data_IF_453208581197
#
_entry.id   IF_453208581197
#
_cell.length_a   1.000
_cell.length_b   1.000
_cell.length_c   1.000
_cell.angle_alpha   90.00
_cell.angle_beta   90.00
_cell.angle_gamma   90.00
#
_symmetry.space_group_name_H-M   'P 1'
#
loop_
_entity.id
_entity.type
_entity.pdbx_description
1 polymer ?
#
# COMPACT_ATOMS: atom_id res chain seq x y z
N UNK A 1 -20.50 3.95 -13.32
CA UNK A 1 -20.95 2.69 -12.52
C UNK A 1 -22.06 1.93 -12.70
N UNK A 2 -21.36 0.39 -13.54
CA UNK A 2 -22.84 -0.35 -14.09
C UNK A 2 -22.92 -1.00 -12.17
N UNK A 3 -24.02 -1.79 -12.38
CA UNK A 3 -25.22 -2.39 -11.27
C UNK A 3 -23.90 -3.61 -10.75
N UNK A 4 -22.92 -4.00 -11.46
CA UNK A 4 -22.18 -5.15 -11.04
C UNK A 4 -21.21 -4.56 -10.15
N UNK A 5 -20.96 -3.58 -11.03
CA UNK A 5 -19.42 -2.57 -10.15
C UNK A 5 -20.19 -2.21 -8.50
N UNK A 6 -21.35 -1.66 -8.31
CA UNK A 6 -22.14 -1.28 -7.88
C UNK A 6 -22.29 -2.58 -6.47
N UNK A 7 -22.51 -3.90 -6.89
CA UNK A 7 -22.88 -4.73 -5.75
C UNK A 7 -21.62 -5.72 -5.39
N UNK A 8 -20.47 -5.29 -6.41
CA UNK A 8 -18.91 -5.88 -6.17
C UNK A 8 -18.46 -4.79 -5.10
N UNK A 9 -18.93 -3.83 -5.17
CA UNK A 9 -18.47 -2.73 -4.25
C UNK A 9 -19.08 -2.66 -2.50
N UNK A 10 -20.06 -2.75 -2.47
CA UNK A 10 -20.77 -3.58 -1.36
C UNK A 10 -20.73 -5.21 -0.61
N UNK A 11 -20.27 -6.05 -1.93
CA UNK A 11 -19.69 -7.34 -1.08
C UNK A 11 -18.24 -7.09 -0.54
N UNK A 12 -17.15 -6.34 -1.06
CA UNK A 12 -15.89 -6.00 -0.51
C UNK A 12 -16.27 -5.19 0.73
N UNK A 13 -17.10 -4.84 1.29
CA UNK A 13 -16.98 -3.61 2.41
C UNK A 13 -18.04 -4.91 3.25
N UNK A 14 -17.80 -5.88 3.13
CA UNK A 14 -18.70 -6.86 3.81
C UNK A 14 -17.86 -8.15 4.23
N UNK A 15 -18.47 -9.26 5.59
CA UNK A 15 -17.58 -10.02 5.64
C UNK A 15 -17.82 -11.30 4.12
N UNK A 16 -18.49 -10.90 3.09
CA UNK A 16 -18.92 -11.74 2.20
C UNK A 16 -17.80 -11.98 1.15
N UNK A 17 -16.94 -10.66 1.31
CA UNK A 17 -15.56 -10.95 0.67
C UNK A 17 -14.48 -11.82 0.76
N UNK A 18 -14.68 -12.78 1.43
CA UNK A 18 -13.97 -13.71 2.18
C UNK A 18 -14.55 -15.06 1.29
N UNK A 19 -15.65 -15.72 0.71
CA UNK A 19 -16.38 -16.46 0.39
C UNK A 19 -16.58 -15.83 -1.09
N UNK A 20 -16.03 -14.63 -1.69
CA UNK A 20 -15.65 -14.12 -3.10
C UNK A 20 -14.43 -14.54 -3.44
N UNK A 21 -13.50 -13.79 -2.80
CA UNK A 21 -12.10 -14.37 -3.22
C UNK A 21 -11.87 -15.96 -2.71
N UNK A 22 -12.53 -16.85 -2.03
CA UNK A 22 -12.19 -18.21 -1.76
C UNK A 22 -13.01 -18.88 -3.20
N UNK A 23 -14.01 -18.25 -4.08
CA UNK A 23 -14.31 -18.69 -5.25
C UNK A 23 -13.54 -18.27 -6.55
N UNK A 24 -12.95 -17.01 -6.40
CA UNK A 24 -12.02 -16.72 -7.50
C UNK A 24 -10.60 -17.24 -6.95
N UNK A 25 -10.06 -17.58 -6.17
CA UNK A 25 -8.86 -18.11 -5.97
C UNK A 25 -9.15 -19.78 -6.53
N UNK A 26 -10.52 -20.21 -6.52
CA UNK A 26 -10.90 -21.47 -6.82
C UNK A 26 -10.79 -21.96 -8.32
N UNK A 27 -11.03 -20.66 -9.05
CA UNK A 27 -11.27 -20.59 -10.58
C UNK A 27 -9.71 -20.60 -10.98
N UNK A 28 -8.69 -19.86 -10.00
CA UNK A 28 -7.29 -19.72 -10.47
C UNK A 28 -6.49 -20.92 -9.55
N UNK A 29 -7.05 -21.76 -9.26
CA UNK A 29 -6.22 -22.80 -9.03
C UNK A 29 -4.39 -23.31 -9.27
N UNK A 30 -4.37 -22.96 -10.46
CA UNK A 30 -3.03 -23.60 -11.33
C UNK A 30 -2.10 -22.84 -10.66
N UNK A 31 -2.71 -21.72 -11.30
CA UNK A 31 -1.67 -20.40 -10.94
C UNK A 31 -1.09 -20.50 -9.42
N UNK A 32 -2.02 -20.10 -8.65
CA UNK A 32 -2.50 -20.06 -7.17
C UNK A 32 -1.54 -21.25 -6.91
N UNK A 33 -0.88 -22.14 -7.03
CA UNK A 33 -0.37 -23.37 -6.79
C UNK A 33 1.04 -23.59 -6.84
N UNK A 34 1.24 -22.90 -8.45
CA UNK A 34 2.74 -22.22 -8.86
C UNK A 34 3.24 -21.06 -8.18
N UNK A 35 2.74 -19.79 -7.61
CA UNK A 35 2.66 -19.27 -6.81
C UNK A 35 3.48 -19.56 -5.48
N UNK A 36 2.37 -20.28 -4.61
CA UNK A 36 3.00 -21.07 -3.27
C UNK A 36 4.25 -21.88 -3.63
N UNK A 37 4.06 -22.51 -4.50
CA UNK A 37 5.38 -23.40 -4.95
C UNK A 37 6.72 -22.45 -4.98
N UNK A 38 6.90 -21.59 -6.22
CA UNK A 38 7.69 -20.34 -5.86
C UNK A 38 8.49 -19.60 -4.16
N UNK A 39 7.25 -19.35 -4.21
CA UNK A 39 7.39 -18.94 -2.44
C UNK A 39 7.89 -19.63 -1.38
N UNK A 40 8.21 -21.10 -1.71
CA UNK A 40 8.93 -21.80 -0.95
C UNK A 40 9.76 -21.79 -1.41
N UNK A 41 10.56 -21.35 -2.35
CA UNK A 41 12.03 -22.06 -3.39
C UNK A 41 12.57 -20.26 -2.89
N UNK A 42 11.99 -19.23 -2.48
CA UNK A 42 12.84 -17.75 -1.86
C UNK A 42 13.16 -18.20 -0.26
N UNK A 43 14.62 -17.63 -0.88
CA UNK A 43 15.92 -17.92 0.69
C UNK A 43 15.00 -16.59 1.53
N UNK A 44 14.54 -16.87 2.29
CA UNK A 44 13.57 -16.28 3.52
C UNK A 44 14.52 -16.37 4.70
N UNK A 45 15.45 -15.35 5.20
CA UNK A 45 16.03 -14.98 6.26
C UNK A 45 15.29 -15.32 7.54
N UNK A 46 15.84 -15.48 8.60
CA UNK A 46 15.09 -15.27 10.25
C UNK A 46 14.19 -14.10 10.51
N UNK A 47 15.09 -13.04 9.93
CA UNK A 47 14.72 -11.67 10.43
C UNK A 47 13.61 -11.35 9.50
N UNK A 48 13.51 -11.86 7.99
CA UNK A 48 12.25 -11.57 7.38
C UNK A 48 11.14 -12.16 7.73
N UNK A 49 10.92 -13.32 7.98
CA UNK A 49 10.23 -14.14 8.72
C UNK A 49 9.89 -13.73 9.98
N UNK A 50 10.57 -13.05 10.76
CA UNK A 50 10.03 -12.59 11.98
C UNK A 50 9.01 -11.33 11.89
N UNK A 51 9.61 -10.42 10.82
CA UNK A 51 8.50 -9.34 10.20
C UNK A 51 7.49 -9.84 9.62
N UNK A 52 7.37 -11.30 8.94
CA UNK A 52 6.28 -11.58 8.21
C UNK A 52 5.35 -11.78 9.24
N UNK A 53 5.67 -12.56 10.36
CA UNK A 53 5.10 -13.15 11.96
C UNK A 53 4.29 -12.02 12.84
N UNK A 54 5.13 -11.03 12.70
CA UNK A 54 4.98 -9.58 12.78
C UNK A 54 3.64 -8.94 12.06
N UNK A 55 4.20 -8.75 10.83
CA UNK A 55 2.48 -8.38 10.29
C UNK A 55 1.11 -9.27 10.18
N UNK A 56 1.18 -10.57 9.62
CA UNK A 56 0.17 -11.16 10.07
C UNK A 56 -0.19 -11.50 11.59
N UNK A 57 0.41 -11.07 12.51
CA UNK A 57 -0.26 -10.92 14.01
C UNK A 57 -0.92 -9.48 14.80
N UNK A 58 -0.05 -8.63 14.30
CA UNK A 58 -0.35 -7.30 14.40
C UNK A 58 -0.94 -6.16 13.15
N UNK A 59 -0.95 -6.98 12.15
CA UNK A 59 -1.31 -6.24 11.00
C UNK A 59 -0.05 -5.11 10.14
N UNK A 60 0.61 -5.07 11.53
CA UNK A 60 1.82 -4.07 10.70
C UNK A 60 3.33 -4.47 11.26
N UNK A 61 4.22 -4.24 10.54
CA UNK A 61 5.60 -4.36 10.80
C UNK A 61 6.79 -3.58 10.25
N UNK A 62 7.62 -2.69 11.21
CA UNK A 62 8.89 -2.09 10.90
C UNK A 62 10.03 -2.58 9.70
N UNK A 63 10.27 -2.38 8.64
CA UNK A 63 11.43 -3.39 8.18
C UNK A 63 12.17 -2.19 7.17
N UNK A 64 12.58 -1.20 7.85
CA UNK A 64 13.52 -0.43 7.67
C UNK A 64 14.55 -1.03 7.43
N UNK A 65 15.40 -2.01 8.71
CA UNK A 65 16.40 -2.52 8.57
C UNK A 65 17.09 -3.59 7.40
N UNK A 66 15.50 -4.24 6.93
CA UNK A 66 15.95 -4.96 6.20
C UNK A 66 16.38 -4.84 4.75
N UNK A 67 16.08 -3.15 4.72
CA UNK A 67 16.39 -2.71 3.16
C UNK A 67 17.84 -2.80 3.26
N UNK A 68 18.06 -2.93 1.95
CA UNK A 68 19.49 -3.23 1.25
C UNK A 68 19.59 -1.51 1.04
N UNK A 69 21.09 -0.81 1.88
CA UNK A 69 21.50 0.11 1.88
C UNK A 69 21.50 0.83 0.06
N UNK A 70 22.10 0.09 -0.62
CA UNK A 70 22.43 0.12 -2.14
C UNK A 70 21.18 0.43 -2.95
N UNK A 71 20.07 0.18 -2.92
CA UNK A 71 18.91 0.32 -3.13
C UNK A 71 18.54 1.40 -2.90
N UNK A 72 18.49 1.01 -1.12
CA UNK A 72 17.74 2.65 -0.36
C UNK A 72 18.51 4.07 -0.68
N UNK A 73 19.54 4.05 -0.81
CA UNK A 73 20.71 5.31 -1.36
C UNK A 73 19.47 5.71 -2.65
N UNK A 74 19.70 4.80 -3.94
CA UNK A 74 19.19 5.08 -5.10
C UNK A 74 17.85 5.58 -5.31
N UNK A 75 17.20 5.02 -4.35
CA UNK A 75 15.67 5.31 -4.30
C UNK A 75 15.31 6.87 -3.36
N UNK A 76 16.12 6.92 -2.38
CA UNK A 76 16.49 8.00 -1.66
C UNK A 76 16.65 9.56 -2.94
N UNK A 77 17.96 9.18 -3.43
CA UNK A 77 18.53 10.04 -4.16
C UNK A 77 17.39 10.88 -5.55
N UNK A 78 16.77 9.20 -5.63
CA UNK A 78 15.33 9.29 -6.92
C UNK A 78 14.10 10.22 -6.48
N UNK A 79 13.90 9.91 -5.45
CA UNK A 79 12.65 10.29 -4.67
C UNK A 79 12.72 11.93 -4.39
N UNK A 80 13.45 12.25 -3.77
CA UNK A 80 13.87 13.64 -3.35
C UNK A 80 14.41 14.45 -4.77
N UNK A 81 14.57 13.62 -5.64
CA UNK A 81 14.88 14.74 -7.11
C UNK A 81 13.57 14.93 -7.54
N UNK A 82 12.08 14.09 -6.93
CA UNK A 82 11.15 14.55 -7.48
C UNK A 82 10.77 15.90 -6.74
N UNK A 83 10.72 16.27 -5.69
CA UNK A 83 10.30 17.63 -5.04
C UNK A 83 10.71 18.48 -5.88
N UNK A 84 11.33 18.65 -6.54
CA UNK A 84 11.22 19.88 -7.80
C UNK A 84 10.03 20.15 -9.21
N UNK A 85 9.32 18.68 -9.20
CA UNK A 85 7.92 18.24 -9.89
C UNK A 85 7.18 18.43 -9.24
N UNK A 86 6.82 19.10 -8.21
CA UNK A 86 5.64 19.36 -7.25
C UNK A 86 4.28 20.03 -8.36
N UNK A 87 5.21 21.62 -8.76
CA UNK A 87 4.34 22.56 -9.01
C UNK A 87 3.90 21.78 -10.32
N UNK A 88 4.82 21.36 -11.50
CA UNK A 88 4.21 20.91 -12.92
C UNK A 88 3.52 19.80 -12.40
N UNK A 89 3.74 18.51 -11.68
CA UNK A 89 3.15 17.73 -11.60
C UNK A 89 1.71 18.08 -11.56
N UNK A 90 1.32 18.75 -10.55
CA UNK A 90 -0.07 19.71 -9.64
C UNK A 90 -0.57 20.30 -11.01
N UNK A 91 -0.07 21.12 -11.56
CA UNK A 91 -0.92 21.70 -12.71
C UNK A 91 -1.42 20.99 -14.12
N UNK A 92 -0.63 19.38 -14.35
CA UNK A 92 -1.17 18.44 -14.94
C UNK A 92 -2.16 17.24 -14.12
N UNK A 93 -2.42 17.53 -12.86
CA UNK A 93 -3.08 16.44 -12.77
C UNK A 93 -4.71 16.89 -12.76
N UNK A 94 -5.28 16.30 -13.84
CA UNK A 94 -6.30 16.26 -14.09
C UNK A 94 -8.22 15.88 -12.92
N UNK A 95 -7.18 14.87 -12.20
CA UNK A 95 -8.31 14.42 -11.01
C UNK A 95 -8.50 15.18 -9.71
N UNK A 96 -9.30 16.08 -9.60
CA UNK A 96 -9.96 16.84 -7.97
C UNK A 96 -10.22 15.62 -7.37
N UNK A 97 -9.92 14.73 -6.92
CA UNK A 97 -10.28 13.19 -6.55
C UNK A 97 -9.70 13.13 -4.66
N UNK A 98 -8.21 14.04 -5.16
CA UNK A 98 -7.43 13.76 -3.70
C UNK A 98 -6.48 15.49 -3.94
N UNK A 99 -7.63 16.67 -3.73
CA UNK A 99 -6.16 17.39 -3.80
C UNK A 99 -4.86 17.74 -3.06
N UNK A 100 -5.38 16.64 -1.88
CA UNK A 100 -4.22 16.80 -0.85
C UNK A 100 -2.68 15.78 -0.87
N UNK A 101 -2.93 15.16 -2.60
CA UNK A 101 -1.75 15.00 -2.97
C UNK A 101 -1.55 14.94 -4.58
N UNK A 102 -0.20 15.01 -4.90
CA UNK A 102 0.38 15.37 -5.83
C UNK A 102 0.84 14.12 -6.19
N UNK A 103 0.74 13.52 -7.48
CA UNK A 103 1.17 11.94 -8.02
C UNK A 103 2.61 12.40 -8.85
N UNK A 104 3.64 12.04 -8.28
CA UNK A 104 5.20 12.40 -8.95
C UNK A 104 5.53 11.01 -9.77
N UNK A 105 4.85 9.90 -10.45
CA UNK A 105 5.48 9.21 -10.87
C UNK A 105 4.46 8.94 -12.39
N UNK A 106 3.58 9.97 -12.16
CA UNK A 106 2.84 9.86 -13.74
C UNK A 106 3.87 10.29 -14.46
N UNK A 107 4.74 11.06 -14.84
CA UNK A 107 5.15 11.47 -15.29
C UNK A 107 6.23 10.85 -16.33
N UNK A 108 6.53 9.92 -15.84
CA UNK A 108 7.40 8.59 -15.88
C UNK A 108 6.41 7.47 -16.63
N UNK A 109 5.49 7.75 -16.90
CA UNK A 109 4.47 6.63 -17.09
C UNK A 109 4.59 6.60 -18.65
N UNK A 110 4.77 5.53 -19.30
CA UNK A 110 4.96 5.24 -20.51
C UNK A 110 3.29 4.47 -21.32
N UNK A 111 2.61 5.16 -21.89
CA UNK A 111 1.16 4.74 -21.79
C UNK A 111 0.63 3.86 -20.78
N UNK A 112 0.68 5.39 -19.87
CA UNK A 112 0.18 4.67 -18.32
C UNK A 112 0.99 3.96 -17.66
N UNK A 113 2.11 2.94 -17.99
CA UNK A 113 2.81 2.15 -16.98
C UNK A 113 4.43 2.39 -16.78
N UNK A 114 4.96 1.90 -15.76
CA UNK A 114 6.32 1.74 -15.17
C UNK A 114 6.94 0.77 -15.55
N UNK A 115 8.29 1.33 -16.35
CA UNK A 115 9.34 -0.09 -16.26
C UNK A 115 9.48 -0.87 -15.09
N UNK A 116 9.59 -2.08 -15.71
CA UNK A 116 9.85 -2.62 -14.39
C UNK A 116 11.05 -2.62 -13.84
N UNK A 117 12.19 -1.94 -14.83
CA UNK A 117 13.58 -1.28 -14.22
C UNK A 117 13.59 0.11 -13.53
N UNK A 118 11.98 0.82 -13.33
CA UNK A 118 12.05 1.85 -12.80
C UNK A 118 12.24 2.05 -11.37
N UNK A 119 13.39 2.86 -10.57
CA UNK A 119 14.00 2.84 -9.47
C UNK A 119 12.92 2.29 -8.50
N UNK A 120 11.25 2.99 -8.43
CA UNK A 120 10.04 2.71 -7.54
C UNK A 120 9.79 1.67 -7.72
N UNK A 121 9.96 0.68 -8.55
CA UNK A 121 9.35 -0.56 -8.96
C UNK A 121 10.46 -1.44 -8.66
N UNK A 122 12.15 -1.24 -8.73
CA UNK A 122 12.65 -2.02 -8.15
C UNK A 122 12.83 -1.86 -6.48
N UNK A 123 12.70 -0.78 -5.64
CA UNK A 123 12.49 -0.29 -4.19
C UNK A 123 11.32 -1.66 -4.03
N UNK A 124 10.35 -1.73 -4.60
CA UNK A 124 9.17 -2.75 -4.30
C UNK A 124 9.68 -4.47 -4.60
N UNK A 125 10.40 -4.05 -5.53
CA UNK A 125 11.03 -5.79 -5.65
C UNK A 125 12.14 -6.30 -5.13
N UNK A 126 12.58 -5.65 -4.22
CA UNK A 126 13.88 -6.04 -3.52
C UNK A 126 13.69 -7.34 -3.08
N UNK A 127 14.41 -8.00 -2.81
CA UNK A 127 14.34 -9.39 -2.26
C UNK A 127 13.51 -9.22 -0.31
N UNK A 128 14.34 -8.94 -0.05
CA UNK A 128 13.48 -8.34 1.52
C UNK A 128 12.29 -7.93 1.62
N UNK A 129 11.81 -7.23 0.86
CA UNK A 129 10.30 -6.92 0.55
C UNK A 129 9.75 -8.03 0.51
N UNK A 130 9.91 -9.03 -1.27
CA UNK A 130 9.43 -9.61 -1.92
C UNK A 130 9.30 -11.10 -0.56
N UNK A 131 10.56 -11.52 0.15
CA UNK A 131 10.65 -12.48 1.34
C UNK A 131 9.39 -11.82 2.28
N UNK A 132 9.69 -10.79 2.77
CA UNK A 132 8.43 -10.84 3.95
C UNK A 132 7.01 -10.55 3.34
N UNK A 133 6.54 -9.96 2.32
CA UNK A 133 5.49 -9.95 2.17
C UNK A 133 4.61 -11.28 1.05
N UNK A 134 5.40 -12.08 0.69
CA UNK A 134 5.49 -13.54 -0.06
C UNK A 134 5.34 -14.55 1.41
N UNK A 135 5.92 -14.71 2.82
CA UNK A 135 6.00 -14.95 3.65
C UNK A 135 4.72 -14.97 4.10
N UNK A 136 3.73 -13.85 4.32
CA UNK A 136 2.78 -13.08 5.43
C UNK A 136 1.81 -13.62 4.33
N UNK A 137 1.67 -13.62 3.19
CA UNK A 137 0.83 -14.05 2.20
C UNK A 137 1.03 -15.41 1.76
N UNK A 138 1.70 -16.50 2.04
CA UNK A 138 2.21 -17.70 1.85
C UNK A 138 2.21 -18.20 0.57
N UNK A 139 2.49 -16.96 -0.56
CA UNK A 139 2.56 -17.21 -1.71
C UNK A 139 3.12 -15.71 -2.37
N UNK A 140 3.90 -16.34 -3.51
CA UNK A 140 4.32 -15.21 -4.66
C UNK A 140 3.28 -14.01 -4.70
N UNK A 141 3.62 -12.57 -3.64
CA UNK A 141 2.60 -11.34 -3.97
C UNK A 141 2.34 -11.14 -5.62
N UNK A 142 1.22 -10.16 -5.94
CA UNK A 142 0.76 -9.92 -7.29
C UNK A 142 1.44 -8.02 -6.68
N UNK A 143 2.04 -7.28 -6.74
CA UNK A 143 2.49 -5.64 -6.82
C UNK A 143 1.45 -5.60 -7.71
N UNK A 144 0.22 -4.42 -6.87
CA UNK A 144 -0.70 -3.91 -7.84
C UNK A 144 -0.30 -2.41 -8.50
N UNK A 145 0.33 -1.28 -7.89
CA UNK A 145 0.79 -0.09 -7.94
C UNK A 145 2.33 0.30 -7.12
N UNK A 146 2.95 0.62 -7.89
CA UNK A 146 3.69 1.94 -7.08
C UNK A 146 2.99 3.51 -6.98
N UNK A 147 3.37 4.03 -5.62
CA UNK A 147 3.37 5.57 -5.77
C UNK A 147 4.25 5.80 -4.89
N UNK A 148 4.14 7.62 -5.26
CA UNK A 148 4.95 8.50 -4.87
C UNK A 148 4.57 9.88 -4.82
N UNK A 149 3.88 10.04 -3.98
CA UNK A 149 2.93 11.47 -3.51
C UNK A 149 3.42 12.28 -2.78
N UNK A 150 3.45 13.50 -3.12
CA UNK A 150 3.78 14.55 -1.84
C UNK A 150 2.06 14.77 -1.12
N UNK A 151 2.18 14.94 -0.33
CA UNK A 151 1.18 15.61 0.82
C UNK A 151 1.58 17.24 0.78
N UNK A 152 0.19 17.95 1.26
CA UNK A 152 0.18 19.05 1.66
C UNK A 152 -1.05 19.28 2.56
N UNK A 153 -1.10 20.86 3.24
CA UNK A 153 -1.99 21.36 3.57
C UNK A 153 -2.68 21.99 2.63
N UNK A 154 -4.14 21.67 2.80
CA UNK A 154 -5.25 22.34 1.90
C UNK A 154 -6.07 23.42 1.90
N UNK A 155 -6.18 23.45 3.42
CA UNK A 155 -7.44 24.51 4.24
C UNK A 155 -8.85 23.87 3.82
N UNK A 156 -8.94 22.54 3.29
CA UNK A 156 -10.16 22.23 3.18
C UNK A 156 -10.28 21.05 4.10
N UNK A 157 -12.21 20.64 4.60
CA UNK A 157 -12.44 19.47 5.18
C UNK A 157 -11.72 18.21 4.95
N UNK A 158 -11.52 17.52 6.08
CA UNK A 158 -10.95 16.46 5.83
C UNK A 158 -11.94 15.40 5.15
N UNK A 159 -10.96 14.63 3.88
CA UNK A 159 -11.99 13.78 3.05
C UNK A 159 -11.16 12.51 2.46
N UNK A 160 -11.66 11.52 2.30
CA UNK A 160 -11.13 10.45 2.07
C UNK A 160 -10.02 9.91 2.29
N UNK A 161 -8.69 9.61 2.76
CA UNK A 161 -7.71 8.76 2.93
C UNK A 161 -7.21 9.40 4.15
N UNK A 162 -7.72 11.22 4.42
CA UNK A 162 -7.37 11.41 5.65
C UNK A 162 -8.37 11.39 6.82
N UNK A 163 -10.05 10.66 6.46
CA UNK A 163 -10.33 10.07 7.63
C UNK A 163 -10.09 8.52 7.57
N UNK A 164 -10.70 8.11 8.86
CA UNK A 164 -10.85 6.27 9.19
C UNK A 164 -10.96 5.53 7.98
N UNK A 165 -10.15 4.70 7.75
CA UNK A 165 -10.40 3.85 6.38
C UNK A 165 -10.05 2.40 6.90
N UNK A 166 -10.57 1.88 5.50
CA UNK A 166 -9.86 0.66 5.42
C UNK A 166 -9.46 0.02 4.23
N UNK A 167 -8.63 -0.33 3.34
CA UNK A 167 -8.64 -0.59 1.85
C UNK A 167 -9.63 -2.05 1.60
N UNK A 168 -10.37 -1.74 0.44
CA UNK A 168 -11.41 -2.67 0.75
C UNK A 168 -11.14 -3.51 -0.50
N UNK A 169 -9.92 -3.47 -1.50
CA UNK A 169 -10.17 -3.74 -2.98
C UNK A 169 -9.57 -5.38 -2.74
N UNK A 170 -9.13 -5.61 -1.87
CA UNK A 170 -8.88 -7.30 -1.48
C UNK A 170 -9.50 -7.48 0.15
N UNK A 171 -9.12 -8.95 0.58
CA UNK A 171 -8.84 -9.55 1.54
C UNK A 171 -7.93 -9.46 2.57
N UNK A 172 -6.82 -8.96 1.71
CA UNK A 172 -5.08 -9.00 2.13
C UNK A 172 -4.65 -7.70 1.15
N UNK A 173 -4.04 -6.77 1.82
CA UNK A 173 -3.68 -5.50 0.89
C UNK A 173 -2.59 -5.04 1.75
N UNK A 174 -1.75 -5.73 1.63
CA UNK A 174 0.01 -5.15 2.61
C UNK A 174 0.67 -3.99 1.45
N UNK A 175 0.61 -3.23 2.29
CA UNK A 175 1.17 -2.05 1.36
C UNK A 175 3.07 -1.64 2.72
N UNK A 176 3.53 -1.73 1.35
CA UNK A 176 4.95 -1.29 1.99
C UNK A 176 5.07 0.79 1.91
N UNK A 177 4.90 1.59 3.16
CA UNK A 177 5.10 2.24 2.74
C UNK A 177 6.56 3.31 3.34
N UNK A 178 7.28 4.17 2.52
CA UNK A 178 8.15 4.45 3.11
C UNK A 178 8.58 6.15 3.38
N UNK A 179 8.74 6.77 4.05
CA UNK A 179 8.82 7.95 3.78
C UNK A 179 10.37 8.78 3.42
N UNK A 180 10.12 9.43 2.63
CA UNK A 180 10.88 10.18 1.95
C UNK A 180 11.50 11.43 2.45
N UNK A 181 10.45 12.60 3.64
CA UNK A 181 10.68 13.26 4.51
C UNK A 181 11.20 13.35 5.75
N UNK A 182 11.15 13.91 6.74
CA UNK A 182 10.72 13.62 8.26
C UNK A 182 9.60 13.95 8.23
N UNK A 183 8.80 12.33 9.03
CA UNK A 183 7.77 12.83 10.21
C UNK A 183 8.02 12.85 11.47
N UNK A 184 8.23 13.50 12.32
CA UNK A 184 8.33 14.09 13.57
C UNK A 184 7.30 14.53 13.93
N UNK A 185 6.51 15.16 13.33
CA UNK A 185 5.45 15.88 14.39
C UNK A 185 4.08 15.22 14.06
N UNK A 186 2.93 15.81 14.51
CA UNK A 186 1.27 15.08 14.31
C UNK A 186 1.04 16.36 12.71
N UNK A 187 1.87 17.30 12.47
CA UNK A 187 1.83 18.19 11.28
C UNK A 187 2.09 18.21 10.11
N UNK A 188 3.38 16.78 10.42
CA UNK A 188 3.91 16.13 9.00
C UNK A 188 2.69 15.33 8.74
N UNK A 189 1.23 15.11 9.20
CA UNK A 189 0.69 14.12 8.76
C UNK A 189 0.92 12.83 8.24
N UNK A 190 1.36 12.34 9.79
CA UNK A 190 2.22 11.02 9.73
C UNK A 190 0.63 9.93 9.66
N UNK A 191 1.17 8.56 8.96
CA UNK A 191 0.65 7.62 8.65
C UNK A 191 0.24 7.16 9.90
N UNK A 192 -1.45 6.93 10.64
CA UNK A 192 -1.99 6.97 11.70
C UNK A 192 -2.97 5.63 11.65
N UNK A 193 -2.61 4.58 12.42
CA UNK A 193 -3.73 3.22 12.13
C UNK A 193 -4.02 2.43 13.59
N UNK A 194 -4.68 2.30 13.96
CA UNK A 194 -5.34 0.90 14.58
C UNK A 194 -4.69 -0.36 14.39
N UNK A 195 -3.81 -1.06 14.99
CA UNK A 195 -3.33 -2.53 15.01
C UNK A 195 -4.79 -3.29 14.64
N UNK A 196 -4.30 -4.27 14.09
CA UNK A 196 -5.42 -5.32 13.89
C UNK A 196 -6.50 -5.82 15.09
N UNK A 197 -5.81 -6.10 16.02
CA UNK A 197 -6.92 -6.31 17.61
C UNK A 197 -7.46 -5.32 17.77
N UNK A 198 -7.14 -4.18 17.95
CA UNK A 198 -7.78 -2.45 17.93
C UNK A 198 -9.26 -2.50 16.86
N UNK A 199 -8.24 -2.84 15.50
CA UNK A 199 -9.52 -3.05 14.23
C UNK A 199 -10.63 -3.48 14.19
N UNK A 200 -10.81 -4.96 15.18
CA UNK A 200 -11.42 -5.93 15.11
C UNK A 200 -12.54 -5.89 15.77
N UNK A 201 -12.20 -5.07 17.03
CA UNK A 201 -13.26 -4.38 18.23
C UNK A 201 -14.06 -3.24 17.48
N UNK A 202 -13.65 -2.09 16.39
CA UNK A 202 -13.95 -1.40 15.90
C UNK A 202 -15.25 -2.14 14.97
N UNK A 203 -15.13 -3.53 14.14
CA UNK A 203 -15.95 -4.30 13.40
C UNK A 203 -16.00 -4.05 11.71
N UNK A 204 -17.35 -4.49 11.29
CA UNK A 204 -17.38 -4.38 9.76
C UNK A 204 -18.62 -2.98 10.00
N UNK A 205 -18.63 -1.87 9.85
CA UNK A 205 -19.48 -1.18 9.91
C UNK A 205 -20.40 -1.50 8.27
N UNK A 206 -21.99 -1.67 8.86
CA UNK A 206 -23.11 -1.82 7.74
C UNK A 206 -23.08 -0.55 6.67
N UNK A 207 -22.52 0.36 7.25
CA UNK A 207 -22.82 2.00 6.57
C UNK A 207 -21.10 2.90 6.37
N UNK A 208 -20.90 2.74 5.35
CA UNK A 208 -19.72 3.90 5.35
C UNK A 208 -18.67 3.01 5.07
N UNK A 209 -17.60 4.04 4.68
CA UNK A 209 -15.85 3.12 4.43
C UNK A 209 -14.99 4.36 4.95
N UNK A 210 -15.29 5.52 5.13
CA UNK A 210 -14.71 6.74 5.80
C UNK A 210 -15.00 7.38 7.30
N UNK A 211 -14.58 7.26 8.33
CA UNK A 211 -15.64 7.46 9.96
C UNK A 211 -14.73 8.54 10.42
N UNK A 212 -15.32 9.43 10.49
CA UNK A 212 -14.97 10.86 11.57
C UNK A 212 -14.36 10.08 12.94
N UNK A 213 -13.10 11.27 13.59
CA UNK A 213 -12.36 10.59 14.76
C UNK A 213 -13.45 9.94 15.74
N UNK A 214 -14.59 10.79 16.08
CA UNK A 214 -15.64 10.50 17.12
C UNK A 214 -16.21 9.17 17.29
N UNK A 215 -16.48 8.89 15.76
CA UNK A 215 -17.04 7.80 15.27
C UNK A 215 -16.05 6.12 15.70
N UNK A 216 -15.16 6.64 15.64
CA UNK A 216 -13.83 5.82 15.71
C UNK A 216 -13.61 5.77 17.40
N UNK A 217 -13.40 6.09 18.02
CA UNK A 217 -12.90 6.70 19.34
C UNK A 217 -14.17 6.42 19.99
N UNK A 218 -15.16 6.46 20.03
CA UNK A 218 -16.46 6.04 20.40
C UNK A 218 -16.54 4.09 20.66
N UNK A 219 -15.69 3.86 19.73
CA UNK A 219 -15.72 2.03 19.81
C UNK A 219 -14.59 1.75 20.46
N UNK A 220 -13.16 2.51 20.19
CA UNK A 220 -11.72 2.00 20.12
C UNK A 220 -11.16 2.73 20.87
N UNK A 221 -10.16 2.54 22.13
CA UNK A 221 -9.50 3.48 23.28
C UNK A 221 -8.33 4.45 22.27
N UNK A 222 -8.68 5.65 22.64
CA UNK A 222 -7.36 6.44 22.00
C UNK A 222 -6.22 6.08 21.75
N UNK A 223 -5.39 5.30 23.17
CA UNK A 223 -4.17 5.02 23.53
C UNK A 223 -4.25 3.62 22.51
N UNK A 224 -4.84 3.49 22.32
CA UNK A 224 -5.00 1.77 20.94
C UNK A 224 -3.95 2.39 19.81
N UNK A 225 -4.26 3.92 19.40
CA UNK A 225 -3.59 4.28 18.07
C UNK A 225 -2.07 4.12 17.81
N UNK A 226 -1.82 4.51 16.42
CA UNK A 226 0.08 3.73 16.18
C UNK A 226 0.31 5.20 15.06
N UNK A 227 0.78 6.02 15.34
CA UNK A 227 1.21 7.12 14.59
C UNK A 227 2.87 6.99 14.11
N UNK A 228 2.39 6.67 13.05
CA UNK A 228 3.93 6.59 12.17
C UNK A 228 5.37 7.43 12.42
N UNK A 229 5.72 8.11 13.37
CA UNK A 229 6.74 9.35 13.33
C UNK A 229 8.12 8.48 12.99
N UNK A 230 8.50 9.06 12.22
CA UNK A 230 9.94 8.37 11.75
C UNK A 230 10.48 9.40 11.27
N UNK A 231 12.12 9.54 11.26
CA UNK A 231 12.85 9.90 10.15
C UNK A 231 12.81 9.77 9.11
N UNK A 232 13.45 10.63 7.95
CA UNK A 232 13.16 9.83 6.05
C UNK A 232 13.96 8.66 6.11
N UNK A 233 13.23 7.57 5.25
CA UNK A 233 13.95 6.22 5.03
C UNK A 233 13.35 5.40 5.78
N UNK A 234 12.50 5.68 6.90
CA UNK A 234 11.79 4.60 7.39
C UNK A 234 10.59 4.07 6.66
N UNK A 235 10.38 2.51 6.74
CA UNK A 235 10.04 2.02 6.05
C UNK A 235 9.21 0.86 6.74
N UNK A 236 7.68 0.84 6.56
CA UNK A 236 6.86 -0.08 7.05
C UNK A 236 6.05 -0.75 6.40
N UNK A 237 5.78 -1.93 7.26
CA UNK A 237 4.65 -2.65 6.07
C UNK A 237 3.03 -2.50 6.87
N UNK A 238 2.01 -2.27 6.09
CA UNK A 238 0.73 -2.84 6.95
C UNK A 238 -0.03 -3.28 5.58
N UNK A 239 -1.22 -3.99 6.31
CA UNK A 239 -1.76 -4.71 5.96
C UNK A 239 -3.35 -4.05 6.12
N UNK A 240 -3.56 -3.25 5.65
CA UNK A 240 -4.50 -2.10 4.88
C UNK A 240 -5.84 -2.50 4.88
N UNK A 241 -6.27 -3.54 4.55
CA UNK A 241 -7.52 -4.16 4.55
C UNK A 241 -7.66 -4.92 6.40
N UNK A 242 -7.04 -4.85 7.39
CA UNK A 242 -7.23 -5.56 8.41
C UNK A 242 -6.70 -4.12 9.59
N UNK A 243 -6.11 -3.06 9.25
CA UNK A 243 -5.97 -2.22 9.89
C UNK A 243 -6.35 -0.51 9.34
N UNK A 244 -7.15 -0.05 10.00
CA UNK A 244 -8.53 0.61 10.22
C UNK A 244 -7.06 1.84 10.60
N UNK A 245 -6.95 2.38 9.27
CA UNK A 245 -6.13 3.61 9.51
C UNK A 245 -6.88 5.35 8.65
N UNK A 246 -5.90 6.25 8.62
CA UNK A 246 -5.61 7.58 7.70
C UNK A 246 -4.36 8.15 7.74
N UNK A 247 -4.22 9.26 7.32
CA UNK A 247 -2.97 9.98 6.84
C UNK A 247 -3.03 11.45 6.23
N UNK A 248 -2.18 11.76 6.04
CA UNK A 248 -2.09 12.82 4.67
C UNK A 248 -2.79 14.17 5.70
N UNK A 249 -2.67 14.18 6.79
CA UNK A 249 -3.49 14.92 7.96
C UNK A 249 -2.54 16.72 7.77
N UNK A 250 -2.00 17.16 7.61
CA UNK A 250 -0.81 18.09 6.68
C UNK A 250 -1.13 19.79 7.53
N UNK A 251 -0.52 19.95 8.61
CA UNK A 251 -0.97 21.34 9.17
C UNK A 251 -0.20 22.35 7.95
N UNK A 252 -0.83 23.91 8.61
CA UNK A 252 -0.11 24.83 7.53
C UNK A 252 1.02 24.89 7.48
N UNK A 253 1.86 25.16 6.00
CA UNK A 253 3.25 25.18 6.17
C UNK A 253 4.44 23.52 6.16
N UNK A 254 3.50 22.59 6.65
CA UNK A 254 4.10 21.35 6.51
C UNK A 254 3.74 20.43 5.35
N UNK A 255 4.92 19.14 4.66
CA UNK A 255 4.86 18.82 3.64
C UNK A 255 5.32 17.42 3.75
N UNK A 256 4.72 16.45 3.01
CA UNK A 256 5.58 15.16 3.43
C UNK A 256 5.43 14.07 1.96
N UNK A 257 6.98 13.79 1.47
CA UNK A 257 6.68 13.30 0.44
C UNK A 257 6.64 11.54 1.00
N UNK A 258 5.95 11.01 0.56
CA UNK A 258 5.18 9.36 0.70
C UNK A 258 5.72 8.33 -0.30
N UNK A 259 6.30 7.81 -0.19
CA UNK A 259 6.28 6.15 -1.59
C UNK A 259 5.21 5.04 -0.73
N UNK A 260 4.69 4.61 -1.66
CA UNK A 260 3.58 3.21 -1.22
C UNK A 260 4.05 2.54 -2.73
N UNK A 261 4.13 0.93 -2.30
CA UNK A 261 3.70 0.39 -2.88
C UNK A 261 3.07 -1.07 -2.34
N UNK A 262 2.14 -1.65 -3.14
CA UNK A 262 0.66 -1.84 -3.09
C UNK A 262 1.30 -3.60 -3.33
N UNK A 263 0.38 -4.96 -2.24
CA UNK A 263 0.59 -5.92 -2.84
C UNK A 263 -0.40 -7.01 -2.23
N UNK A 264 -1.11 -7.39 -2.90
CA UNK A 264 -2.10 -8.92 -3.03
C UNK A 264 -1.99 -9.90 -3.24
N UNK A 265 -2.49 -10.61 -2.85
CA UNK A 265 -2.46 -12.01 -2.69
C UNK A 265 -3.35 -12.40 -3.70
N UNK A 266 -2.65 -13.36 -4.91
CA UNK A 266 -3.24 -13.72 -6.31
C UNK A 266 -4.28 -14.99 -5.86
N UNK A 267 -5.51 -14.54 -6.86
CA UNK A 267 -5.99 -13.52 -7.60
C UNK A 267 -6.71 -12.73 -6.92
N UNK A 268 -5.97 -10.96 -7.46
CA UNK A 268 -6.88 -10.11 -6.86
C UNK A 268 -8.38 -9.94 -7.21
N UNK A 269 -9.13 -9.41 -6.04
CA UNK A 269 -10.45 -9.71 -5.97
C UNK A 269 -11.13 -8.58 -7.06
N UNK A 270 -10.94 -7.58 -7.64
CA UNK A 270 -11.07 -7.06 -8.24
C UNK A 270 -10.14 -6.83 -10.19
N UNK A 271 -11.00 -7.66 -10.94
CA UNK A 271 -10.85 -7.82 -12.13
C UNK A 271 -10.38 -6.74 -13.28
N UNK A 272 -11.18 -5.23 -12.72
CA UNK A 272 -11.46 -4.05 -12.58
C UNK A 272 -10.33 -3.58 -13.58
N UNK A 273 -9.06 -3.68 -13.28
CA UNK A 273 -8.07 -3.01 -13.70
C UNK A 273 -7.39 -3.41 -15.06
N UNK A 274 -8.20 -3.46 -16.63
CA UNK A 274 -7.34 -4.34 -17.88
C UNK A 274 -6.32 -3.70 -17.75
N UNK A 275 -5.53 -3.03 -17.04
CA UNK A 275 -4.65 -2.45 -17.24
C UNK A 275 -2.94 -2.77 -16.04
N UNK A 276 -2.41 -3.45 -17.06
CA UNK A 276 -0.93 -3.75 -16.07
C UNK A 276 -0.64 -2.50 -15.67
N UNK A 277 0.31 -1.83 -14.97
CA UNK A 277 0.75 -0.75 -14.17
C UNK A 277 2.50 -0.72 -14.99
N UNK A 278 2.39 -2.09 -15.30
CA UNK A 278 3.99 -2.26 -15.23
C UNK A 278 4.38 -2.56 -16.70
N UNK A 279 5.46 -2.59 -17.52
CA UNK A 279 6.36 -3.46 -18.86
C UNK A 279 7.36 -3.75 -18.37
N UNK A 280 7.74 -5.08 -18.72
CA UNK A 280 8.84 -6.02 -18.86
C UNK A 280 10.11 -5.43 -19.48
N UNK A 281 11.32 -5.54 -19.00
CA UNK A 281 12.64 -5.40 -20.25
C UNK A 281 13.01 -6.44 -20.12
N UNK A 282 14.10 -6.62 -21.06
CA UNK A 282 15.47 -7.64 -21.49
C UNK A 282 15.75 -7.88 -19.79
N UNK A 283 16.05 -7.10 -18.86
CA UNK A 283 16.35 -7.76 -17.87
C UNK A 283 15.19 -8.48 -16.78
N UNK A 284 14.25 -7.96 -16.83
CA UNK A 284 13.14 -8.56 -15.74
C UNK A 284 12.93 -9.99 -15.91
N UNK A 285 13.67 -10.31 -14.47
CA UNK A 285 13.55 -11.88 -13.98
C UNK A 285 12.21 -12.62 -13.97
N UNK A 286 12.18 -13.86 -14.23
CA UNK A 286 10.99 -14.72 -14.26
C UNK A 286 10.04 -14.69 -13.11
N UNK A 287 10.55 -14.23 -11.61
CA UNK A 287 10.06 -13.96 -10.44
C UNK A 287 9.42 -12.54 -10.74
N UNK A 288 10.32 -11.47 -10.94
CA UNK A 288 10.01 -10.06 -11.04
C UNK A 288 8.32 -10.20 -12.35
N UNK A 289 8.57 -10.36 -13.24
CA UNK A 289 7.52 -11.07 -14.08
C UNK A 289 5.86 -11.51 -13.90
N UNK A 290 6.45 -12.21 -12.55
CA UNK A 290 5.62 -13.26 -11.70
C UNK A 290 4.70 -12.08 -11.03
N UNK A 291 5.36 -11.29 -10.12
CA UNK A 291 5.01 -10.54 -9.03
C UNK A 291 4.41 -9.53 -10.04
N UNK A 292 4.81 -8.59 -10.94
CA UNK A 292 4.46 -7.44 -11.47
C UNK A 292 2.87 -8.22 -13.16
N UNK A 293 3.01 -9.52 -12.94
CA UNK A 293 1.39 -9.49 -13.47
C UNK A 293 1.72 -9.82 -15.30
N UNK A 294 3.31 -9.94 -15.36
CA UNK A 294 3.43 -9.86 -16.82
C UNK A 294 3.94 -10.64 -17.63
#
# INVERSE_FOLDING_TARGET
MGLMSRALWHVNRSPLRYAVKSGVSAWHVGEKRERRRQAQLLNVTAAERNKAEELNRNGYAIVTELMDPAVLQRFAEAGMARLGDIETAEAKQTSNWKKFWVRLLDAEMKDGKLSADNVFVQYALQPAVVNVVATALGEIPWLDYVLLSYSRHTGEELTSSQLWHRDHDDVRVIKLFSYLTDVEQDGDGPFTFLPRQSTDKFGFPLLGSHFPDDRVFGKVPRGDVKVMKAPRLASFMVDTAKCLHMGSRMAPGHGRLLYTATFFAFPRMYPGAKNRPFFSTSDTSALQKLILGL
#
